data_IF_153565397262
#
_entry.id   IF_153565397262
#
_cell.length_a   1.000
_cell.length_b   1.000
_cell.length_c   1.000
_cell.angle_alpha   90.00
_cell.angle_beta   90.00
_cell.angle_gamma   90.00
#
_symmetry.space_group_name_H-M   'P 1'
#
loop_
_entity.id
_entity.type
_entity.pdbx_description
1 polymer ?
#
# COMPACT_ATOMS: atom_id res chain seq x y z
N UNK A 1 -12.33 11.78 1.08
CA UNK A 1 -13.06 11.40 -0.05
C UNK A 1 -11.74 10.98 -0.71
N UNK A 2 -11.62 9.62 -1.18
CA UNK A 2 -10.99 8.67 -2.10
C UNK A 2 -11.14 9.39 -3.24
N UNK A 3 -9.72 9.51 -4.16
CA UNK A 3 -9.82 9.72 -5.29
C UNK A 3 -9.35 8.20 -6.44
N UNK A 4 -10.12 7.70 -7.12
CA UNK A 4 -9.39 6.47 -7.90
C UNK A 4 -7.95 7.50 -8.92
N UNK A 5 -7.27 6.76 -8.91
CA UNK A 5 -6.27 6.98 -10.30
C UNK A 5 -6.76 6.28 -11.35
N UNK A 6 -6.40 6.70 -12.75
CA UNK A 6 -7.49 6.01 -13.74
C UNK A 6 -6.21 6.07 -15.13
N UNK A 7 -5.10 6.86 -14.88
CA UNK A 7 -4.25 7.26 -15.99
C UNK A 7 -2.52 6.90 -15.23
N UNK A 8 -2.08 6.83 -16.41
CA UNK A 8 -0.30 6.16 -15.64
C UNK A 8 0.30 7.35 -15.67
N UNK A 9 -0.18 9.01 -15.87
CA UNK A 9 0.36 9.92 -15.38
C UNK A 9 0.46 10.44 -14.06
N UNK A 10 -0.91 10.06 -13.63
CA UNK A 10 -1.32 10.22 -11.63
C UNK A 10 -0.46 8.61 -11.17
N UNK A 11 -0.28 7.55 -11.37
CA UNK A 11 -0.11 6.74 -11.07
C UNK A 11 1.73 7.00 -11.13
N UNK A 12 2.01 7.57 -11.98
CA UNK A 12 3.76 7.96 -11.85
C UNK A 12 4.36 8.51 -10.93
N UNK A 13 3.25 9.93 -10.17
CA UNK A 13 2.99 10.37 -9.06
C UNK A 13 3.75 9.74 -7.58
N UNK A 14 2.99 8.68 -7.67
CA UNK A 14 2.78 7.83 -6.60
C UNK A 14 3.47 6.84 -6.42
N UNK A 15 4.58 6.36 -7.47
CA UNK A 15 5.60 5.73 -7.15
C UNK A 15 6.68 5.83 -5.97
N UNK A 16 6.55 7.48 -5.88
CA UNK A 16 7.90 7.81 -4.78
C UNK A 16 7.19 7.04 -3.69
N UNK A 17 5.85 6.96 -3.53
CA UNK A 17 5.54 6.48 -2.09
C UNK A 17 5.88 4.91 -1.93
N UNK A 18 6.00 3.96 -2.65
CA UNK A 18 6.23 2.67 -2.77
C UNK A 18 8.03 2.61 -3.12
N UNK A 19 8.45 2.89 -3.30
CA UNK A 19 9.86 2.91 -3.71
C UNK A 19 10.77 2.16 -3.14
N UNK A 20 10.74 1.59 -1.74
CA UNK A 20 11.27 0.95 -0.97
C UNK A 20 10.41 -0.53 -0.80
N UNK A 21 9.19 -0.22 -1.70
CA UNK A 21 8.13 -1.79 -0.97
C UNK A 21 8.87 -2.92 -2.44
N UNK A 22 9.18 -3.70 -1.75
CA UNK A 22 9.52 -5.69 -2.50
C UNK A 22 8.34 -6.00 -3.07
N UNK A 23 7.14 -5.24 -3.23
CA UNK A 23 5.77 -6.45 -3.39
C UNK A 23 5.23 -6.09 -5.27
N UNK A 24 5.56 -6.90 -5.95
CA UNK A 24 5.26 -6.72 -7.36
C UNK A 24 3.80 -6.76 -7.48
N UNK A 25 3.18 -7.00 -6.59
CA UNK A 25 1.71 -6.88 -6.73
C UNK A 25 1.53 -5.32 -6.66
N UNK A 26 1.74 -4.56 -5.52
CA UNK A 26 1.94 -3.23 -5.69
C UNK A 26 2.28 -2.62 -7.11
N UNK A 27 3.63 -3.43 -7.69
CA UNK A 27 4.46 -2.76 -8.37
C UNK A 27 2.96 -3.14 -9.82
N UNK A 28 2.57 -3.95 -10.06
CA UNK A 28 1.66 -4.18 -11.40
C UNK A 28 0.43 -3.49 -10.77
N UNK A 29 -0.26 -2.65 -9.95
CA UNK A 29 -1.10 -1.30 -10.01
C UNK A 29 -0.32 -0.23 -10.52
N UNK A 30 0.78 -0.07 -9.75
CA UNK A 30 1.52 1.44 -10.30
C UNK A 30 1.57 0.71 -11.96
N UNK A 31 2.12 -0.18 -12.74
CA UNK A 31 2.25 -0.17 -14.10
C UNK A 31 0.98 0.01 -14.85
N UNK A 32 -0.15 0.32 -14.16
CA UNK A 32 -1.84 0.01 -14.63
C UNK A 32 -2.03 -1.26 -15.09
N UNK A 33 -1.30 -2.72 -15.03
CA UNK A 33 -1.35 -3.51 -15.12
C UNK A 33 -3.10 -4.29 -14.20
N UNK A 34 -3.12 -4.13 -13.24
CA UNK A 34 -4.29 -4.60 -12.06
C UNK A 34 -4.27 -4.71 -10.96
N UNK A 35 -5.81 -4.55 -10.91
CA UNK A 35 -5.65 -3.84 -9.42
C UNK A 35 -5.83 -2.24 -9.51
N UNK A 36 -5.74 -1.33 -8.39
CA UNK A 36 -6.55 -0.16 -8.23
C UNK A 36 -5.83 0.38 -7.77
N UNK A 37 -5.29 1.90 -7.82
CA UNK A 37 -4.75 3.28 -6.97
C UNK A 37 -5.72 4.10 -6.45
N UNK A 38 -5.52 4.82 -4.75
CA UNK A 38 -6.95 5.66 -5.03
C UNK A 38 -5.80 6.32 -3.71
N UNK A 39 -6.21 7.39 -4.02
CA UNK A 39 -5.10 8.91 -3.13
C UNK A 39 -6.42 9.54 -2.63
N UNK A 40 -5.33 10.39 -1.39
CA UNK A 40 -6.57 11.30 -0.88
C UNK A 40 -6.90 12.95 -1.52
N UNK A 41 -5.88 13.18 -2.61
CA UNK A 41 -5.60 14.37 -3.41
C UNK A 41 -5.37 14.03 -4.70
N UNK A 42 -5.45 14.30 -5.82
CA UNK A 42 -5.09 13.93 -7.19
C UNK A 42 -4.02 14.53 -7.83
N UNK A 43 -4.30 16.23 -6.88
CA UNK A 43 -2.49 17.73 -7.06
C UNK A 43 -1.66 17.43 -6.93
N UNK A 44 -1.72 16.99 -5.26
CA UNK A 44 -1.06 17.04 -4.47
C UNK A 44 -1.23 15.57 -3.46
N UNK A 45 -1.19 14.31 -3.84
CA UNK A 45 -1.15 13.68 -2.90
C UNK A 45 -0.39 13.40 -1.75
N UNK A 46 -0.84 12.84 -0.83
CA UNK A 46 -0.21 12.72 0.59
C UNK A 46 0.22 11.41 1.19
N UNK A 47 -0.95 10.77 0.82
CA UNK A 47 -1.44 9.22 1.07
C UNK A 47 -1.82 8.26 -0.09
N UNK A 48 -1.13 7.11 -0.46
CA UNK A 48 -1.67 6.41 -1.40
C UNK A 48 -2.13 5.13 -0.90
N UNK A 49 -2.86 4.23 -1.20
CA UNK A 49 -3.61 3.17 -1.49
C UNK A 49 -3.78 2.48 -2.62
N UNK A 50 -2.70 1.27 -2.48
CA UNK A 50 -2.99 0.50 -4.12
C UNK A 50 -4.24 -1.07 -3.86
N UNK A 51 -4.91 -1.05 -4.17
CA UNK A 51 -5.40 -2.43 -4.27
C UNK A 51 -5.69 -3.30 -4.82
N UNK A 52 -5.23 -5.00 -4.56
CA UNK A 52 -5.02 -5.60 -5.43
C UNK A 52 -5.50 -7.28 -4.89
N UNK A 53 -6.73 -7.94 -5.32
CA UNK A 53 -7.13 -9.05 -4.92
C UNK A 53 -7.49 -8.59 -3.33
N UNK A 54 -7.30 -9.55 -2.37
CA UNK A 54 -7.58 -9.16 -1.13
C UNK A 54 -6.63 -8.03 -0.04
N UNK A 55 -5.65 -7.48 -0.86
CA UNK A 55 -4.44 -6.71 -0.30
C UNK A 55 -4.31 -4.59 -0.15
N UNK A 56 -4.41 -4.22 0.65
CA UNK A 56 -4.34 -2.73 0.63
C UNK A 56 -3.10 -2.82 0.84
N UNK A 57 -1.94 -2.37 0.22
CA UNK A 57 -1.03 -1.56 0.00
C UNK A 57 -1.25 -0.22 0.65
N UNK A 58 -0.26 0.48 1.22
CA UNK A 58 -0.75 1.76 2.07
C UNK A 58 0.70 2.25 2.44
N UNK A 59 1.25 3.80 2.09
CA UNK A 59 2.27 4.57 2.17
C UNK A 59 1.61 5.92 1.36
N UNK A 60 2.65 6.59 2.31
CA UNK A 60 2.71 8.23 2.76
C UNK A 60 1.97 9.12 4.08
N UNK A 61 1.89 10.22 4.25
CA UNK A 61 1.69 10.72 5.67
C UNK A 61 0.17 11.57 5.56
N UNK A 62 -0.71 11.29 6.40
CA UNK A 62 -1.84 12.19 6.80
C UNK A 62 -2.25 12.03 8.20
N UNK A 63 -3.32 12.73 8.63
CA UNK A 63 -3.67 13.09 9.72
C UNK A 63 -4.44 11.78 10.23
N UNK A 64 -4.34 11.36 11.31
CA UNK A 64 -4.67 9.99 12.21
C UNK A 64 -6.11 10.02 12.08
N UNK A 65 -6.82 10.53 12.64
CA UNK A 65 -8.05 10.32 12.18
C UNK A 65 -8.98 10.40 10.90
N UNK A 66 -8.07 11.31 10.03
CA UNK A 66 -8.50 11.22 8.61
C UNK A 66 -8.03 9.44 7.92
N UNK A 67 -6.74 9.01 8.18
CA UNK A 67 -6.71 7.76 8.33
C UNK A 67 -7.46 6.76 8.74
N UNK A 68 -8.22 6.96 9.65
CA UNK A 68 -8.81 6.26 10.21
C UNK A 68 -10.06 6.18 9.20
N UNK A 69 -10.56 6.94 9.48
CA UNK A 69 -12.09 7.63 8.51
C UNK A 69 -11.78 6.45 7.30
N UNK A 70 -10.61 7.23 6.40
CA UNK A 70 -10.36 6.65 5.43
C UNK A 70 -10.25 5.15 4.90
N UNK A 71 -9.64 4.16 6.20
CA UNK A 71 -9.39 2.76 6.01
C UNK A 71 -11.03 2.09 6.65
N UNK A 72 -11.70 2.71 7.39
CA UNK A 72 -12.73 2.32 8.12
C UNK A 72 -13.86 2.37 6.81
N UNK A 73 -14.11 3.42 6.13
CA UNK A 73 -15.01 3.78 5.29
C UNK A 73 -14.63 2.68 3.53
N UNK A 74 -13.24 2.28 3.61
CA UNK A 74 -12.84 1.94 2.19
C UNK A 74 -12.38 0.54 2.09
N UNK A 75 -11.29 -0.02 3.37
CA UNK A 75 -10.25 -0.93 3.52
C UNK A 75 -10.29 -1.63 4.12
N UNK A 76 -11.35 -1.79 5.34
CA UNK A 76 -11.29 -2.71 6.40
C UNK A 76 -11.61 -4.29 5.98
N UNK A 77 -11.90 -4.44 4.96
CA UNK A 77 -11.96 -6.09 4.16
C UNK A 77 -10.92 -6.58 3.33
N UNK A 78 -9.79 -5.80 3.30
CA UNK A 78 -8.47 -6.03 3.12
C UNK A 78 -7.20 -6.03 4.19
N UNK A 79 -6.45 -7.22 3.68
CA UNK A 79 -5.92 -7.45 4.25
C UNK A 79 -4.45 -5.82 4.05
N UNK A 80 -4.41 -5.11 4.57
CA UNK A 80 -3.17 -4.07 5.39
C UNK A 80 -1.96 -4.44 5.17
N UNK A 81 -1.34 -3.93 4.22
CA UNK A 81 0.18 -3.59 4.39
C UNK A 81 0.60 -2.49 4.41
N UNK A 82 0.94 -1.53 5.58
CA UNK A 82 1.49 -0.19 5.65
C UNK A 82 2.82 -0.32 5.70
N UNK A 83 3.34 0.73 5.05
CA UNK A 83 4.31 1.69 4.72
C UNK A 83 5.16 1.40 6.62
N UNK A 84 6.67 1.52 6.65
CA UNK A 84 6.77 1.36 7.79
C UNK A 84 6.49 2.57 8.73
N UNK A 85 6.19 3.69 8.68
CA UNK A 85 6.13 5.13 9.20
C UNK A 85 4.34 4.95 9.58
N UNK A 86 3.29 4.15 8.49
CA UNK A 86 1.76 4.04 8.75
C UNK A 86 1.80 3.16 9.81
N UNK A 87 2.70 1.86 9.78
CA UNK A 87 2.64 0.67 10.81
C UNK A 87 2.04 1.24 12.42
N UNK A 88 2.94 1.57 13.09
CA UNK A 88 2.77 2.50 14.34
C UNK A 88 1.41 3.12 14.98
N UNK A 89 1.62 4.00 13.52
CA UNK A 89 -0.08 4.79 13.27
C UNK A 89 -1.32 4.15 13.19
N UNK A 90 -1.31 3.16 12.38
CA UNK A 90 -2.93 2.17 12.45
C UNK A 90 -2.49 1.42 13.44
N UNK A 91 -1.54 0.74 14.26
CA UNK A 91 -1.78 0.17 15.53
C UNK A 91 -2.06 0.67 16.53
N UNK A 92 -1.82 2.23 16.73
CA UNK A 92 -2.46 3.12 18.12
C UNK A 92 -3.71 3.29 17.30
N UNK A 93 -4.42 3.51 16.50
CA UNK A 93 -5.63 4.10 16.00
C UNK A 93 -6.52 2.91 16.33
N UNK A 94 -6.30 1.43 15.96
CA UNK A 94 -6.86 0.18 16.62
C UNK A 94 -6.72 -0.73 17.25
N UNK A 95 -5.76 -0.41 18.30
CA UNK A 95 -4.97 -1.10 19.61
C UNK A 95 -5.95 -2.61 19.02
N UNK A 96 -6.56 -3.18 20.11
CA UNK A 96 -7.10 -4.62 20.35
C UNK A 96 -8.22 -4.92 18.96
N UNK A 97 -8.49 -4.19 17.80
CA UNK A 97 -9.34 -4.63 17.46
C UNK A 97 -8.70 -4.90 15.72
N UNK A 98 -7.38 -4.89 15.44
CA UNK A 98 -6.84 -5.70 14.82
C UNK A 98 -6.23 -6.71 14.93
N UNK A 99 -6.28 -7.78 13.99
CA UNK A 99 -4.80 -8.60 14.06
C UNK A 99 -3.68 -8.53 13.13
N UNK A 100 -2.62 -8.88 13.60
CA UNK A 100 -1.33 -8.85 13.10
C UNK A 100 -0.64 -9.65 12.87
N UNK A 101 0.21 -10.10 11.69
CA UNK A 101 0.90 -10.97 11.39
C UNK A 101 1.62 -10.66 10.79
N UNK A 102 2.77 -11.43 10.44
CA UNK A 102 4.53 -11.50 9.61
C UNK A 102 3.86 -11.75 8.61
N UNK A 103 4.63 -11.08 7.24
CA UNK A 103 4.85 -11.95 6.24
C UNK A 103 6.34 -11.75 5.78
N UNK A 104 6.96 -12.79 5.18
CA UNK A 104 8.19 -13.21 4.49
C UNK A 104 8.01 -12.94 3.38
N UNK A 105 9.17 -12.20 3.13
CA UNK A 105 9.49 -12.35 1.45
C UNK A 105 11.13 -12.84 0.98
N UNK A 106 11.05 -13.32 0.16
CA UNK A 106 12.14 -13.88 -0.32
C UNK A 106 13.07 -13.07 -1.45
N UNK A 107 14.53 -12.67 -1.44
CA UNK A 107 15.04 -12.03 -2.79
C UNK A 107 14.51 -12.45 -3.77
N UNK A 108 14.46 -11.90 -4.86
CA UNK A 108 14.02 -12.07 -6.31
C UNK A 108 15.38 -12.61 -7.22
N UNK A 109 16.50 -12.79 -6.59
CA UNK A 109 17.28 -13.54 -7.48
C UNK A 109 17.91 -14.78 -6.99
N UNK A 110 17.46 -15.33 -7.40
CA UNK A 110 17.31 -16.69 -7.50
C UNK A 110 18.95 -17.38 -7.65
N UNK A 111 20.12 -17.73 -7.34
CA UNK A 111 21.21 -18.46 -7.82
C UNK A 111 20.70 -19.80 -7.85
N UNK A 112 21.16 -20.83 -8.78
CA UNK A 112 21.29 -21.97 -8.98
C UNK A 112 22.64 -22.37 -7.53
N UNK A 113 23.19 -23.36 -6.64
CA UNK A 113 23.91 -23.84 -6.47
C UNK A 113 24.27 -24.82 -7.41
N UNK A 114 25.86 -24.53 -8.20
CA UNK A 114 26.93 -25.81 -9.03
C UNK A 114 27.18 -26.28 -7.78
N UNK A 115 27.24 -27.53 -7.66
CA UNK A 115 28.13 -28.73 -7.08
C UNK A 115 28.97 -29.05 -8.02
N UNK A 116 30.60 -28.86 -7.35
CA UNK A 116 31.72 -29.40 -8.12
C UNK A 116 32.18 -30.56 -8.19
#
# INVERSE_FOLDING_TARGET
>A
MMYKIENSDELNKIKPFFQNHLFFMGNSVLDGMMGTAYVDNILNPKIAFLTVRSYCFISGNIESETLKKIIDENFKEYQLIPSDNLKDDIEKLYQDNIMKYDRYSIKKILRFKFQN
#
